data_IF_947004441266
#
_entry.id   IF_947004441266
#
_cell.length_a   1.000
_cell.length_b   1.000
_cell.length_c   1.000
_cell.angle_alpha   90.00
_cell.angle_beta   90.00
_cell.angle_gamma   90.00
#
_symmetry.space_group_name_H-M   'P 1'
#
loop_
_entity.id
_entity.type
_entity.pdbx_description
1 polymer ?
#
# COMPACT_ATOMS: atom_id res chain seq x y z
N UNK A 1 19.19 -0.53 1.09
CA UNK A 1 18.40 0.17 0.59
C UNK A 1 17.94 0.63 2.48
N UNK A 2 18.43 2.02 3.03
CA UNK A 2 18.27 2.02 4.52
C UNK A 2 16.98 2.58 4.16
N UNK A 3 15.80 2.66 3.62
CA UNK A 3 14.19 3.46 4.23
C UNK A 3 13.73 3.08 5.23
N UNK A 4 14.06 3.95 5.85
CA UNK A 4 13.15 3.74 7.18
C UNK A 4 11.63 3.43 7.47
N UNK A 5 11.04 3.48 8.35
CA UNK A 5 9.52 3.09 8.14
C UNK A 5 8.81 4.59 7.75
N UNK A 6 8.12 4.45 6.43
CA UNK A 6 7.08 5.08 5.94
C UNK A 6 5.83 5.43 6.55
N UNK A 7 4.94 6.70 6.65
CA UNK A 7 3.40 6.41 7.74
C UNK A 7 3.06 7.62 6.63
N UNK A 8 1.65 7.13 6.19
CA UNK A 8 0.92 8.37 5.77
C UNK A 8 -0.26 7.76 5.77
N UNK A 9 -1.43 8.95 5.77
CA UNK A 9 -2.97 9.06 6.05
C UNK A 9 -3.42 8.42 4.45
N UNK A 10 -4.22 7.22 5.35
CA UNK A 10 -4.81 6.43 3.74
C UNK A 10 -6.55 6.80 3.56
N UNK A 11 -6.98 7.87 3.15
CA UNK A 11 -8.21 8.08 3.07
C UNK A 11 -8.94 7.42 2.19
N UNK A 12 -9.92 7.08 2.52
CA UNK A 12 -10.94 5.56 2.08
C UNK A 12 -12.03 6.38 1.87
N UNK A 13 -12.13 6.33 -0.10
CA UNK A 13 -13.17 6.97 -0.52
C UNK A 13 -14.55 6.19 -0.97
N UNK A 14 -15.76 6.67 -1.56
CA UNK A 14 -17.07 6.23 -0.69
C UNK A 14 -17.12 5.05 -2.02
N UNK A 15 -16.38 5.11 -2.89
CA UNK A 15 -16.40 3.56 -3.77
C UNK A 15 -15.49 2.72 -3.13
N UNK A 16 -14.87 2.69 -2.21
CA UNK A 16 -14.04 1.86 -1.62
C UNK A 16 -14.83 0.72 -0.51
N UNK A 17 -16.08 1.00 -0.31
CA UNK A 17 -16.37 0.16 0.44
C UNK A 17 -17.52 -0.55 -0.31
N UNK A 18 -17.94 -1.67 0.56
CA UNK A 18 -18.80 -2.56 0.20
C UNK A 18 -20.20 -2.31 0.54
N UNK A 19 -21.53 -3.07 0.45
CA UNK A 19 -22.40 -2.98 0.97
C UNK A 19 -22.88 -3.48 2.23
N UNK A 20 -21.36 -4.35 3.09
CA UNK A 20 -21.34 -4.45 4.36
C UNK A 20 -20.91 -3.06 5.50
N UNK A 21 -20.54 -2.02 4.89
CA UNK A 21 -20.17 -0.87 4.91
C UNK A 21 -18.11 -0.75 5.39
N UNK A 22 -17.99 -1.83 4.80
CA UNK A 22 -16.34 -2.02 4.77
C UNK A 22 -15.87 -2.05 3.85
N UNK A 23 -14.44 -1.36 3.59
CA UNK A 23 -13.68 -1.86 2.24
C UNK A 23 -13.50 -2.87 1.90
N UNK A 24 -14.06 -2.88 0.58
CA UNK A 24 -13.98 -4.28 -0.03
C UNK A 24 -12.21 -5.08 -0.20
N UNK A 25 -12.20 -6.31 0.09
CA UNK A 25 -10.65 -7.12 0.34
C UNK A 25 -10.23 -6.70 -1.09
N UNK A 26 -10.62 -6.92 -2.22
CA UNK A 26 -9.94 -6.73 -3.46
C UNK A 26 -9.21 -5.11 -3.38
N UNK A 27 -9.98 -4.14 -2.99
CA UNK A 27 -9.81 -2.97 -2.98
C UNK A 27 -8.88 -2.33 -2.24
N UNK A 28 -8.77 -3.24 -1.16
CA UNK A 28 -7.11 -2.90 -0.22
C UNK A 28 -6.33 -3.27 -0.89
N UNK A 29 -6.01 -4.10 -1.81
CA UNK A 29 -4.63 -4.59 -2.42
C UNK A 29 -4.87 -2.61 -3.17
N UNK A 30 -5.35 -2.11 -3.65
CA UNK A 30 -5.08 -1.22 -4.59
C UNK A 30 -4.78 0.16 -3.76
N UNK A 31 -5.14 0.17 -2.19
CA UNK A 31 -4.95 1.22 -1.23
C UNK A 31 -3.09 1.21 -0.79
N UNK A 32 -2.75 -0.26 -0.56
CA UNK A 32 -1.49 -1.23 -0.69
C UNK A 32 -0.51 -0.48 -1.84
N UNK A 33 -1.38 -0.54 -2.82
CA UNK A 33 -0.26 0.00 -4.00
C UNK A 33 0.05 1.21 -4.33
N UNK A 34 -1.20 2.31 -3.60
CA UNK A 34 -0.92 3.58 -3.58
C UNK A 34 -0.14 4.06 -2.28
N UNK A 35 0.05 3.49 -1.32
CA UNK A 35 0.67 3.66 0.03
C UNK A 35 2.25 2.94 -0.83
N UNK A 36 2.48 2.82 -1.61
CA UNK A 36 3.67 1.79 -1.58
C UNK A 36 4.00 2.72 -2.61
N UNK A 37 3.11 3.35 -3.75
CA UNK A 37 4.16 4.28 -4.90
C UNK A 37 4.81 5.58 -4.00
N UNK A 38 3.82 5.74 -3.05
CA UNK A 38 3.99 7.32 -2.23
C UNK A 38 5.08 6.79 -1.04
N UNK A 39 4.95 5.59 -0.88
CA UNK A 39 6.99 5.21 0.11
C UNK A 39 8.14 5.08 -1.16
N UNK A 40 7.65 4.90 -1.97
CA UNK A 40 8.87 4.53 -3.19
C UNK A 40 9.63 5.96 -3.20
N UNK A 41 8.75 6.60 -3.46
CA UNK A 41 8.85 8.31 -4.05
C UNK A 41 9.83 8.77 -2.89
N UNK A 42 9.36 8.64 -1.90
CA UNK A 42 10.26 8.72 -0.27
C UNK A 42 11.64 8.00 0.09
N UNK A 43 11.47 7.17 -0.48
CA UNK A 43 13.03 5.96 -0.40
C UNK A 43 14.10 5.80 -1.60
N UNK A 44 13.54 6.31 -2.72
CA UNK A 44 14.11 6.42 -3.76
C UNK A 44 14.17 7.54 -4.90
N UNK A 45 13.57 8.77 -3.75
CA UNK A 45 13.38 9.70 -5.38
C UNK A 45 12.95 9.64 -6.67
N UNK A 46 12.07 8.33 -6.49
CA UNK A 46 11.21 7.83 -8.03
C UNK A 46 10.08 7.16 -7.45
N UNK A 47 9.34 7.66 -8.44
CA UNK A 47 7.95 6.43 -8.82
C UNK A 47 7.97 5.48 -10.46
N UNK A 48 7.53 4.25 -9.79
CA UNK A 48 7.64 3.03 -11.44
C UNK A 48 7.13 3.86 -12.34
N UNK A 49 7.49 4.35 -13.34
CA UNK A 49 7.36 4.76 -14.60
C UNK A 49 7.50 3.77 -16.06
N UNK A 50 7.41 3.93 -17.13
CA UNK A 50 7.20 3.10 -18.40
C UNK A 50 8.46 2.70 -18.56
N UNK A 51 9.71 3.81 -18.16
CA UNK A 51 10.83 3.55 -18.16
C UNK A 51 11.55 2.22 -17.24
N UNK A 52 11.09 2.35 -15.92
CA UNK A 52 11.29 1.35 -14.99
C UNK A 52 9.91 1.01 -14.18
N UNK A 53 9.82 -0.12 -14.82
CA UNK A 53 8.15 -1.04 -14.55
C UNK A 53 8.58 -1.44 -13.47
N UNK A 54 7.35 -1.65 -12.30
CA UNK A 54 7.83 -2.61 -11.42
C UNK A 54 6.56 -3.49 -11.24
N UNK A 55 6.61 -4.65 -11.24
CA UNK A 55 5.31 -5.47 -10.96
C UNK A 55 5.10 -6.19 -9.32
N UNK A 56 4.46 -6.38 -8.99
CA UNK A 56 4.50 -7.62 -7.30
C UNK A 56 4.35 -8.90 -8.05
N UNK A 57 5.21 -9.58 -7.76
CA UNK A 57 5.79 -10.95 -8.08
C UNK A 57 5.12 -11.88 -6.90
N UNK A 58 4.75 -11.29 -5.62
CA UNK A 58 4.02 -12.35 -5.05
C UNK A 58 3.81 -11.00 -3.53
N UNK A 59 2.02 -11.43 -2.91
CA UNK A 59 1.17 -10.53 -2.50
C UNK A 59 1.03 -11.52 -1.34
N UNK A 60 1.10 -11.11 -0.41
CA UNK A 60 0.57 -12.22 1.15
C UNK A 60 -0.38 -10.90 1.71
N UNK A 61 -1.37 -11.14 1.97
CA UNK A 61 -2.37 -9.90 2.81
C UNK A 61 -3.26 -11.21 3.84
N UNK A 62 -2.63 -10.42 5.10
CA UNK A 62 -3.42 -10.66 6.38
C UNK A 62 -4.87 -10.16 6.77
N UNK A 63 -5.93 -10.19 6.64
CA UNK A 63 -6.96 -8.79 7.34
C UNK A 63 -7.08 -9.55 8.44
N UNK A 64 -6.88 -8.86 9.01
CA UNK A 64 -7.32 -8.87 11.24
C UNK A 64 -8.38 -7.88 11.00
N UNK A 65 -8.95 -6.86 10.86
CA UNK A 65 -10.03 -6.25 10.82
C UNK A 65 -10.27 -5.39 9.64
N UNK A 66 -11.87 -4.88 9.62
CA UNK A 66 -12.19 -4.15 9.06
C UNK A 66 -12.10 -2.37 8.95
N UNK A 67 -11.59 -2.57 7.16
CA UNK A 67 -11.03 -0.68 7.46
C UNK A 67 -12.82 -0.20 6.78
N UNK A 68 -12.65 1.01 7.22
CA UNK A 68 -13.83 2.04 7.11
C UNK A 68 -13.44 3.59 7.26
N UNK A 69 -14.14 4.08 6.39
CA UNK A 69 -14.16 6.01 6.38
C UNK A 69 -13.91 6.56 7.86
N UNK A 70 -13.20 7.43 7.97
CA UNK A 70 -12.85 7.78 6.57
C UNK A 70 -11.46 7.82 6.13
N UNK A 71 -10.72 6.05 6.87
CA UNK A 71 -9.75 6.02 6.33
C UNK A 71 -8.77 5.44 7.85
N UNK A 72 -7.34 5.26 7.18
CA UNK A 72 -6.61 4.45 8.77
C UNK A 72 -4.94 5.35 8.27
N UNK A 73 -4.17 5.28 8.89
CA UNK A 73 -2.57 5.12 9.19
C UNK A 73 -2.32 4.05 8.75
N UNK A 74 -1.31 4.31 7.54
CA UNK A 74 -0.52 2.92 7.31
C UNK A 74 0.69 3.34 7.40
N UNK A 75 1.42 2.18 7.62
CA UNK A 75 3.10 2.04 7.55
C UNK A 75 3.37 1.12 6.52
N UNK A 76 5.02 1.63 5.88
CA UNK A 76 5.12 1.09 4.82
C UNK A 76 7.10 0.77 5.49
N UNK A 77 7.50 -0.27 5.18
CA UNK A 77 8.82 -0.46 5.33
C UNK A 77 9.38 -1.32 4.61
N UNK A 78 10.21 -0.96 3.75
CA UNK A 78 11.60 -1.86 2.80
C UNK A 78 12.32 -2.60 3.44
N UNK A 79 12.20 -4.37 3.80
CA UNK A 79 12.44 -5.42 3.42
C UNK A 79 13.54 -5.71 2.47
N UNK A 80 15.01 -5.88 3.28
CA UNK A 80 16.34 -6.14 1.92
C UNK A 80 15.60 -7.36 1.65
N UNK A 81 15.30 -8.05 0.32
CA UNK A 81 15.24 -9.17 -0.51
C UNK A 81 16.02 -10.07 0.44
N UNK A 82 15.70 -11.29 0.81
CA UNK A 82 15.99 -12.52 1.27
C UNK A 82 17.20 -12.67 0.19
N UNK A 83 18.72 -12.70 0.30
CA UNK A 83 19.48 -13.17 -0.84
C UNK A 83 19.65 -14.71 -0.38
N UNK A 84 18.51 -15.05 -1.69
CA UNK A 84 18.95 -16.27 -2.11
C UNK A 84 20.48 -16.30 -2.93
#
# INVERSE_FOLDING_TARGET
MSGGVFECPVPVRWSDQDANGHVNNARVVTLLEEIRIAAYLVWLDSTPDSGLPRVVRTLTVDFRRAVHRPGVTAAARPTTAPTD
#
